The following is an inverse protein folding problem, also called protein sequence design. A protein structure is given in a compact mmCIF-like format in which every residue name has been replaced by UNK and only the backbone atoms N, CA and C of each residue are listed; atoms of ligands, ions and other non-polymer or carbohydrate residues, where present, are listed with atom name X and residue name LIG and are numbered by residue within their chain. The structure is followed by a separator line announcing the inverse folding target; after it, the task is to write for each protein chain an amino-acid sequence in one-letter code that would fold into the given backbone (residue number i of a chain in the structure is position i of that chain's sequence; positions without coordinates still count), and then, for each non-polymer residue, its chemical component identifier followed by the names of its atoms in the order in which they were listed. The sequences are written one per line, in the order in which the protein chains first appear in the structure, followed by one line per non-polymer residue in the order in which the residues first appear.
data_IF_152272682135
#
_entry.id   IF_152272682135
#
_cell.length_a   1.000
_cell.length_b   1.000
_cell.length_c   1.000
_cell.angle_alpha   90.00
_cell.angle_beta   90.00
_cell.angle_gamma   90.00
#
_symmetry.space_group_name_H-M   'P 1'
#
loop_
_entity.id
_entity.type
_entity.pdbx_description
1 polymer ?
#
# COMPACT_ATOMS: atom_id res chain seq x y z
N UNK A 1 3.27 -2.23 17.74
CA UNK A 1 3.12 -0.52 18.07
C UNK A 1 1.55 -0.70 17.93
N UNK A 2 0.55 0.07 18.44
CA UNK A 2 -0.73 -0.14 17.83
C UNK A 2 -1.01 1.09 16.78
N UNK A 3 -1.83 0.68 16.12
CA UNK A 3 -1.62 1.44 14.70
C UNK A 3 -2.72 2.75 15.01
N UNK A 4 -1.72 3.98 14.47
CA UNK A 4 -2.63 5.16 14.96
C UNK A 4 -4.20 5.70 13.65
N UNK A 5 -4.62 6.29 13.98
CA UNK A 5 -5.94 7.15 13.20
C UNK A 5 -7.15 6.48 14.20
N UNK A 6 -7.97 6.87 13.06
CA UNK A 6 -9.47 6.82 13.27
C UNK A 6 -10.18 5.52 12.81
N UNK A 7 -9.79 4.97 11.92
CA UNK A 7 -10.37 3.19 11.54
C UNK A 7 -10.69 2.46 13.02
N UNK A 8 -12.08 1.59 12.32
CA UNK A 8 -12.03 0.99 13.34
C UNK A 8 -11.27 -0.57 14.29
N UNK A 9 -11.58 -0.50 15.18
CA UNK A 9 -10.51 -1.81 15.99
C UNK A 9 -10.41 -3.30 14.94
N UNK A 10 -11.54 -3.49 14.40
CA UNK A 10 -11.24 -4.51 13.62
C UNK A 10 -10.33 -4.39 11.98
N UNK A 11 -10.66 -3.23 11.60
CA UNK A 11 -9.96 -2.63 10.41
C UNK A 11 -8.22 -2.69 10.87
N UNK A 12 -8.09 -2.36 11.93
CA UNK A 12 -6.45 -2.08 12.79
C UNK A 12 -6.06 -3.46 13.35
N UNK A 13 -6.85 -4.44 13.76
CA UNK A 13 -6.83 -5.66 13.86
C UNK A 13 -6.26 -6.34 12.62
N UNK A 14 -7.43 -6.70 11.59
CA UNK A 14 -6.97 -7.23 10.12
C UNK A 14 -5.35 -6.05 9.42
N UNK A 15 -5.44 -4.74 9.66
CA UNK A 15 -3.90 -4.24 9.35
C UNK A 15 -2.49 -4.52 9.93
N UNK A 16 -2.85 -5.47 11.23
CA UNK A 16 -1.63 -5.84 12.52
C UNK A 16 -1.03 -7.17 11.20
N UNK A 17 -1.62 -7.92 10.52
CA UNK A 17 -1.48 -9.02 10.49
C UNK A 17 -1.40 -9.18 8.62
N UNK A 18 -0.80 -8.24 7.81
CA UNK A 18 -0.20 -8.45 6.89
C UNK A 18 -0.40 -9.77 5.63
N UNK A 19 0.56 -10.51 6.44
CA UNK A 19 0.46 -11.78 5.92
C UNK A 19 -0.97 -12.85 5.69
N UNK A 20 -1.98 -12.31 6.46
CA UNK A 20 -3.10 -13.31 6.51
C UNK A 20 -3.52 -12.83 5.51
N UNK A 21 -3.95 -11.19 5.74
CA UNK A 21 -4.79 -9.80 4.68
C UNK A 21 -4.67 -10.41 3.69
N UNK A 22 -3.04 -10.84 2.91
CA UNK A 22 -2.48 -11.36 1.56
C UNK A 22 -2.30 -12.65 1.42
N UNK A 23 -3.61 -13.60 2.21
CA UNK A 23 -3.68 -14.95 2.15
C UNK A 23 -2.34 -15.65 1.91
N UNK A 24 -0.93 -15.00 2.29
CA UNK A 24 0.60 -15.71 2.55
C UNK A 24 0.44 -16.81 2.65
N UNK A 25 -0.14 -17.32 4.44
CA UNK A 25 0.02 -18.47 5.10
C UNK A 25 -1.29 -19.86 4.58
N UNK A 26 -1.65 -19.63 3.52
CA UNK A 26 -2.51 -20.86 2.13
C UNK A 26 -1.31 -21.87 2.25
N UNK A 27 -0.25 -21.62 1.67
CA UNK A 27 0.91 -22.35 1.34
C UNK A 27 2.18 -22.25 1.89
N UNK A 28 2.55 -24.06 1.83
CA UNK A 28 3.85 -23.96 2.82
C UNK A 28 5.07 -23.37 2.26
N UNK A 29 4.86 -22.78 1.13
CA UNK A 29 6.41 -22.27 0.26
C UNK A 29 5.96 -21.12 0.40
N UNK A 30 6.81 -19.78 0.87
CA UNK A 30 6.41 -18.55 0.14
C UNK A 30 6.53 -17.99 -1.03
N UNK A 31 5.52 -17.13 -1.06
CA UNK A 31 5.27 -16.89 -2.75
C UNK A 31 5.95 -15.36 -2.89
N UNK A 32 6.01 -14.77 -4.07
CA UNK A 32 6.60 -13.37 -4.54
C UNK A 32 5.94 -12.39 -3.34
N UNK A 33 7.35 -11.93 -2.78
CA UNK A 33 7.20 -10.99 -1.80
C UNK A 33 6.77 -11.16 -0.29
N UNK A 34 6.76 -12.60 0.00
CA UNK A 34 6.33 -13.10 1.00
C UNK A 34 7.07 -12.34 2.52
N UNK A 35 8.56 -12.10 2.13
CA UNK A 35 9.56 -11.74 3.74
C UNK A 35 9.28 -10.16 3.32
N UNK A 36 9.18 -9.41 2.27
CA UNK A 36 8.91 -7.63 2.40
C UNK A 36 7.30 -7.64 2.70
N UNK A 37 6.15 -8.19 2.88
CA UNK A 37 5.07 -8.33 3.44
C UNK A 37 5.01 -8.64 4.55
N UNK A 38 6.02 -9.07 5.49
CA UNK A 38 6.39 -9.45 6.81
C UNK A 38 7.01 -8.82 7.32
N UNK A 39 7.89 -8.03 6.74
CA UNK A 39 8.10 -6.54 7.30
C UNK A 39 7.83 -5.35 7.32
N UNK A 40 6.60 -5.68 6.17
CA UNK A 40 5.85 -3.99 5.92
C UNK A 40 4.59 -3.56 7.66
N UNK A 41 5.11 -2.52 7.86
CA UNK A 41 4.45 -2.40 8.85
C UNK A 41 3.30 -0.93 8.51
N UNK A 42 1.98 -1.67 8.97
CA UNK A 42 1.55 -0.19 9.53
C UNK A 42 1.36 0.99 9.92
N UNK A 43 1.44 1.56 10.24
CA UNK A 43 1.94 2.66 11.22
C UNK A 43 0.40 3.96 11.71
N UNK A 44 -0.17 3.64 10.92
CA UNK A 44 -1.78 4.96 10.46
C UNK A 44 -2.72 4.41 9.81
N UNK A 45 -3.79 4.51 10.04
CA UNK A 45 -5.29 4.34 8.96
C UNK A 45 -6.42 5.43 9.51
N UNK A 46 -6.72 5.91 8.72
CA UNK A 46 -7.73 6.64 9.41
C UNK A 46 -8.71 7.16 7.69
N UNK A 47 -9.83 7.90 7.95
CA UNK A 47 -11.22 7.89 7.19
C UNK A 47 -10.99 9.51 7.56
N UNK A 48 -10.79 10.62 6.69
CA UNK A 48 -10.79 12.06 6.91
C UNK A 48 -11.50 12.90 5.85
N UNK A 49 -12.21 14.11 6.11
CA UNK A 49 -13.05 14.77 5.44
C UNK A 49 -11.57 15.62 4.27
N UNK A 50 -11.87 15.69 2.93
CA UNK A 50 -11.28 15.93 2.33
C UNK A 50 -10.96 17.36 2.91
N UNK A 51 -9.64 18.00 2.08
CA UNK A 51 -9.51 19.21 2.49
C UNK A 51 -9.82 20.01 1.71
N UNK A 52 -10.17 19.50 0.11
CA UNK A 52 -9.91 20.54 -1.13
C UNK A 52 -11.83 20.59 -0.73
N UNK A 53 -12.37 19.24 -1.04
CA UNK A 53 -13.95 19.23 -0.80
C UNK A 53 -14.53 18.50 0.60
N UNK A 54 -14.78 19.02 1.50
CA UNK A 54 -15.11 18.68 3.00
C UNK A 54 -16.27 18.25 3.01
N UNK A 55 -17.34 18.19 1.87
CA UNK A 55 -18.43 17.52 2.22
C UNK A 55 -17.93 15.88 1.48
N UNK A 56 -17.03 15.13 1.02
CA UNK A 56 -16.33 14.17 1.10
C UNK A 56 -15.21 13.28 1.63
N UNK A 57 -15.35 12.00 1.92
CA UNK A 57 -14.05 11.89 2.74
C UNK A 57 -12.96 10.71 1.95
N UNK A 58 -11.86 10.61 2.82
CA UNK A 58 -10.72 10.15 2.30
C UNK A 58 -10.03 8.84 3.33
N UNK A 59 -9.89 7.62 2.31
CA UNK A 59 -8.92 6.94 3.39
C UNK A 59 -7.59 7.36 3.03
N UNK A 60 -6.70 6.81 4.45
CA UNK A 60 -5.62 7.32 4.18
C UNK A 60 -4.44 6.26 5.39
N UNK A 61 -4.05 5.72 4.52
CA UNK A 61 -2.54 4.83 5.62
C UNK A 61 -1.49 5.04 5.16
N UNK A 62 -0.73 4.55 6.28
CA UNK A 62 0.83 4.98 6.10
C UNK A 62 1.43 3.36 6.03
N UNK A 63 2.16 2.99 5.51
CA UNK A 63 3.23 1.77 6.26
C UNK A 63 4.65 2.45 5.98
N UNK A 64 5.70 1.63 6.68
CA UNK A 64 6.90 1.84 7.18
C UNK A 64 7.52 0.71 6.82
N UNK A 65 8.65 0.16 6.31
CA UNK A 65 9.60 -0.34 5.74
C UNK A 65 10.90 -0.18 5.60
N UNK A 66 12.29 -1.32 6.21
CA UNK A 66 13.33 -1.04 5.68
C UNK A 66 14.02 -1.72 4.92
N UNK A 67 14.43 -1.03 3.98
CA UNK A 67 14.77 -1.92 2.49
C UNK A 67 15.90 -2.73 3.07
N UNK A 68 15.48 -4.13 2.57
CA UNK A 68 16.49 -5.46 2.97
C UNK A 68 17.27 -6.34 1.17
N UNK A 69 17.59 -6.31 1.10
CA UNK A 69 18.76 -7.47 0.06
C UNK A 69 17.56 -7.92 -0.79
N UNK A 70 16.56 -8.68 -0.37
CA UNK A 70 15.49 -8.72 -1.26
C UNK A 70 15.25 -7.88 -2.23
N UNK A 71 15.10 -6.59 -1.50
CA UNK A 71 14.27 -5.48 -2.59
C UNK A 71 15.16 -4.99 -3.42
N UNK A 72 16.39 -5.24 -3.72
CA UNK A 72 17.37 -4.61 -4.64
C UNK A 72 17.56 -4.83 -5.40
N UNK A 73 17.62 -3.74 -6.94
CA UNK A 73 18.16 -4.49 -7.82
C UNK A 73 20.07 -4.74 -8.08
N UNK A 74 20.28 -4.77 -9.12
CA UNK A 74 21.90 -4.64 -9.76
C UNK A 74 22.58 -3.42 -9.15
N UNK A 75 22.09 -2.95 -8.67
CA UNK A 75 22.94 -1.04 -8.73
C UNK A 75 22.49 -1.09 -7.15
N UNK A 76 22.08 -1.85 -6.69
CA UNK A 76 22.03 -1.62 -4.68
C UNK A 76 21.25 -0.93 -4.66
N UNK A 77 20.44 -0.37 -5.42
CA UNK A 77 18.92 0.62 -4.75
C UNK A 77 17.11 -0.47 -5.16
N UNK A 78 16.44 -0.03 -4.32
CA UNK A 78 15.41 -0.28 -4.20
C UNK A 78 14.76 -0.99 -6.07
N UNK A 79 14.32 -2.34 -6.51
CA UNK A 79 13.81 -2.79 -7.42
C UNK A 79 12.84 -1.95 -7.93
N UNK A 80 12.51 -1.20 -9.31
CA UNK A 80 11.44 -0.37 -9.96
C UNK A 80 9.91 -1.13 -9.67
N UNK A 81 10.17 -2.39 -9.47
CA UNK A 81 9.52 -3.74 -9.52
C UNK A 81 8.77 -4.06 -8.41
N UNK A 82 9.67 -3.67 -7.16
CA UNK A 82 10.06 -3.98 -5.89
C UNK A 82 8.55 -2.59 -5.35
N UNK A 83 9.49 -1.51 -5.88
CA UNK A 83 8.37 -0.35 -5.60
C UNK A 83 7.15 -0.43 -6.48
N UNK A 84 6.61 -0.58 -7.49
CA UNK A 84 5.49 -1.20 -7.72
C UNK A 84 4.97 -2.18 -6.88
N UNK A 85 4.88 -2.98 -6.56
CA UNK A 85 4.94 -4.09 -5.27
C UNK A 85 4.54 -3.39 -4.12
N UNK A 86 4.87 -2.32 -3.64
CA UNK A 86 4.66 -1.98 -2.35
C UNK A 86 3.67 -0.80 -2.43
N UNK A 87 3.53 0.15 -3.64
CA UNK A 87 2.45 0.36 -4.22
C UNK A 87 0.98 -0.13 -4.50
N UNK A 88 1.32 -1.30 -4.70
CA UNK A 88 0.19 -2.22 -5.42
C UNK A 88 -0.66 -2.51 -3.77
N UNK A 89 0.50 -3.09 -2.97
CA UNK A 89 0.30 -3.44 -1.53
C UNK A 89 -0.66 -2.12 -1.00
N UNK A 90 0.29 -1.45 -0.43
CA UNK A 90 -0.27 -0.43 0.41
C UNK A 90 -1.25 0.47 -0.15
N UNK A 91 -1.65 0.76 -1.38
CA UNK A 91 -2.62 1.46 -2.09
C UNK A 91 -4.14 1.10 -2.08
N UNK A 92 -3.92 -0.70 -1.55
CA UNK A 92 -5.10 -1.80 -1.35
C UNK A 92 -5.47 -1.14 0.25
N UNK A 93 -4.54 -1.16 0.98
CA UNK A 93 -4.65 -1.11 2.59
C UNK A 93 -5.66 0.49 2.46
N UNK A 94 -5.50 1.24 1.40
CA UNK A 94 -6.24 2.47 2.30
C UNK A 94 -7.31 2.57 1.49
N UNK A 95 -7.48 1.31 0.17
CA UNK A 95 -9.57 0.99 -0.36
C UNK A 95 -9.83 0.65 0.65
N UNK A 96 -9.31 -0.49 1.96
CA UNK A 96 -10.01 -1.71 2.65
C UNK A 96 -10.23 -0.50 3.89
N UNK A 97 -9.20 0.69 3.85
CA UNK A 97 -9.44 1.46 5.33
C UNK A 97 -10.87 2.58 5.25
N UNK A 98 -11.11 2.43 3.95
CA UNK A 98 -12.11 3.45 3.86
C UNK A 98 -13.50 2.49 3.01
N UNK A 99 -13.45 1.42 2.99
CA UNK A 99 -14.55 0.06 2.52
C UNK A 99 -13.80 -1.51 2.70
N UNK A 100 -14.16 -1.48 4.12
CA UNK A 100 -13.23 -2.46 4.62
C UNK A 100 -13.81 -3.86 3.97
N UNK A 101 -15.36 -4.00 3.26
CA UNK A 101 -15.99 -5.23 2.47
C UNK A 101 -15.13 -5.40 0.99
N UNK A 102 -14.98 -4.15 0.16
CA UNK A 102 -14.51 -4.19 -1.20
C UNK A 102 -13.45 -5.46 -1.09
N UNK A 103 -14.08 -6.09 -2.32
CA UNK A 103 -12.93 -6.97 -3.00
C UNK A 103 -12.43 -6.49 -4.24
N UNK A 104 -11.88 -5.69 -4.80
CA UNK A 104 -10.65 -5.25 -5.94
C UNK A 104 -9.80 -6.15 -6.47
N UNK A 105 -9.48 -5.95 -7.46
CA UNK A 105 -8.54 -6.68 -8.31
C UNK A 105 -7.68 -5.33 -8.87
N UNK A 106 -6.75 -4.93 -9.39
CA UNK A 106 -5.62 -4.49 -10.18
C UNK A 106 -6.34 -4.10 -11.90
N UNK A 107 -6.51 -2.39 -11.90
CA UNK A 107 -6.84 -2.38 -13.38
C UNK A 107 -5.52 -2.04 -14.12
N UNK A 108 -5.05 -0.59 -13.59
CA UNK A 108 -4.11 0.05 -14.03
C UNK A 108 -3.10 0.55 -12.75
N UNK A 109 -1.62 0.75 -13.00
CA UNK A 109 -0.58 1.31 -12.37
C UNK A 109 0.20 2.07 -12.66
N UNK A 110 -0.11 3.33 -12.40
CA UNK A 110 1.37 4.44 -13.40
C UNK A 110 1.99 5.16 -12.30
N UNK A 111 3.52 4.62 -12.08
CA UNK A 111 4.44 4.55 -11.20
C UNK A 111 5.73 5.93 -11.99
N UNK A 112 6.47 7.39 -11.66
CA UNK A 112 7.36 7.56 -11.71
C UNK A 112 8.18 7.15 -10.67
N UNK A 113 9.06 7.26 -11.21
CA UNK A 113 10.78 7.03 -10.04
C UNK A 113 11.18 8.36 -10.26
N UNK A 114 11.24 8.76 -9.05
CA UNK A 114 12.10 10.32 -8.55
C UNK A 114 13.69 10.08 -7.82
N UNK A 115 13.93 9.44 -7.28
CA UNK A 115 15.04 9.31 -6.64
C UNK A 115 15.28 7.84 -5.84
N UNK A 116 16.89 7.35 -5.86
CA UNK A 116 16.80 5.90 -5.21
C UNK A 116 16.74 6.06 -3.81
N UNK A 117 16.35 4.95 -3.16
CA UNK A 117 16.94 4.16 -2.18
C UNK A 117 17.19 3.19 -1.36
N UNK A 118 18.34 3.13 -0.79
CA UNK A 118 19.69 2.21 -0.54
C UNK A 118 19.05 0.71 0.78
N UNK A 119 20.03 -0.13 0.17
CA UNK A 119 20.02 -0.69 1.93
C UNK A 119 20.09 -0.44 3.26
N UNK A 120 19.36 -0.89 4.05
CA UNK A 120 18.81 -0.01 5.60
C UNK A 120 18.54 1.22 5.33
N UNK A 121 18.02 1.87 4.30
CA UNK A 121 17.23 3.31 4.43
C UNK A 121 15.52 3.16 5.00
N UNK A 122 15.24 3.70 5.86
CA UNK A 122 13.81 3.77 6.04
C UNK A 122 12.62 4.42 5.21
N UNK A 123 11.84 3.57 4.36
CA UNK A 123 10.75 3.98 3.73
C UNK A 123 9.39 4.55 4.17
N UNK A 124 8.88 5.24 4.10
CA UNK A 124 7.23 5.93 4.55
C UNK A 124 6.60 5.72 3.61
N UNK A 125 5.43 5.11 3.47
CA UNK A 125 4.72 5.06 2.22
C UNK A 125 3.35 5.32 3.06
N UNK A 126 2.92 6.72 1.69
CA UNK A 126 1.99 7.38 1.99
C UNK A 126 0.72 7.43 1.23
N UNK A 127 -0.02 6.39 1.82
CA UNK A 127 -1.31 6.61 0.63
C UNK A 127 -2.92 7.02 0.91
N UNK A 128 -3.38 7.40 -0.07
CA UNK A 128 -4.74 8.81 -0.26
C UNK A 128 -5.64 7.81 -0.93
N UNK A 129 -6.73 7.91 -0.75
CA UNK A 129 -8.26 7.40 -1.75
C UNK A 129 -8.18 8.60 -2.70
N UNK A 130 -8.60 8.79 -3.78
CA UNK A 130 -8.95 9.54 -4.75
C UNK A 130 -10.08 9.76 -5.06
N UNK A 131 -10.75 8.69 -5.55
CA UNK A 131 -12.12 8.28 -5.95
C UNK A 131 -12.42 6.79 -4.93
N UNK A 132 -13.56 6.63 -4.84
CA UNK A 132 -14.52 5.07 -4.16
C UNK A 132 -15.71 5.29 -4.93
N UNK A 133 -15.64 4.71 -6.03
CA UNK A 133 -17.26 3.98 -6.57
C UNK A 133 -17.30 3.23 -6.78
N UNK A 134 -18.87 1.99 -6.81
CA UNK A 134 -19.07 1.56 -7.18
C UNK A 134 -18.46 0.37 -8.36
N UNK A 135 -17.49 1.06 -9.32
CA UNK A 135 -17.42 0.47 -10.52
C UNK A 135 -15.80 0.55 -10.32
N UNK A 136 -15.07 1.68 -10.31
CA UNK A 136 -13.96 2.29 -10.21
C UNK A 136 -13.54 2.76 -8.94
N UNK A 137 -12.03 2.42 -8.75
CA UNK A 137 -11.77 2.84 -6.90
C UNK A 137 -9.86 3.55 -7.31
N UNK A 138 -9.55 4.44 -6.99
CA UNK A 138 -8.44 4.65 -7.14
C UNK A 138 -7.11 5.40 -5.80
N UNK A 139 -6.43 5.03 -5.69
CA UNK A 139 -5.59 5.65 -4.55
C UNK A 139 -4.47 6.00 -5.25
N UNK A 140 -3.45 7.30 -4.40
CA UNK A 140 -2.29 7.76 -4.95
C UNK A 140 -1.46 7.15 -3.60
N UNK A 141 -0.41 6.61 -4.16
CA UNK A 141 1.14 6.61 -3.32
C UNK A 141 1.82 7.10 -3.26
N UNK A 142 2.38 7.35 -2.42
CA UNK A 142 3.68 8.12 -2.27
C UNK A 142 5.10 7.51 -1.57
N UNK A 143 6.32 6.66 -2.16
CA UNK A 143 7.30 6.09 -0.96
C UNK A 143 8.29 7.52 -0.87
N UNK A 144 8.38 7.60 0.49
CA UNK A 144 9.31 8.66 1.05
C UNK A 144 10.69 7.97 1.88
N UNK A 145 11.84 8.55 0.96
CA UNK A 145 12.91 7.60 1.93
C UNK A 145 13.24 8.43 3.61
N UNK A 146 12.36 7.93 4.53
CA UNK A 146 12.28 8.89 5.75
C UNK A 146 13.99 9.26 6.48
N UNK A 147 14.76 8.43 5.71
CA UNK A 147 16.41 8.45 6.24
C UNK A 147 16.67 9.96 5.51
N UNK A 148 16.50 10.22 3.77
CA UNK A 148 17.26 11.27 3.39
C UNK A 148 15.98 12.13 3.52
N UNK A 149 14.82 12.08 3.74
CA UNK A 149 13.91 13.12 3.38
C UNK A 149 13.80 13.13 1.87
N UNK A 150 13.73 12.39 0.72
CA UNK A 150 12.88 12.84 -0.59
C UNK A 150 12.26 11.86 -0.80
N UNK A 151 11.64 12.16 -1.64
CA UNK A 151 10.43 10.98 -2.79
C UNK A 151 11.21 9.62 -3.58
N UNK A 152 10.61 8.92 -3.36
CA UNK A 152 11.63 8.18 -3.87
C UNK A 152 10.75 6.97 -5.38
N UNK A 153 9.50 7.35 -4.90
CA UNK A 153 8.11 6.84 -6.20
C UNK A 153 6.99 7.49 -5.68
N UNK A 154 6.55 7.75 -6.90
CA UNK A 154 4.91 7.92 -6.74
C UNK A 154 3.92 6.93 -7.29
N UNK A 155 2.48 6.81 -7.47
CA UNK A 155 2.01 5.71 -8.23
C UNK A 155 0.63 6.37 -8.14
N UNK A 156 -0.42 6.22 -9.10
CA UNK A 156 -1.66 6.27 -9.10
C UNK A 156 -2.18 4.29 -9.67
N UNK A 157 -3.18 4.18 -8.90
CA UNK A 157 -3.16 2.60 -8.91
C UNK A 157 -4.87 2.70 -8.92
N UNK A 158 -4.86 2.13 -10.39
CA UNK A 158 -7.00 2.25 -10.33
C UNK A 158 -7.59 0.55 -10.28
N UNK A 159 -8.32 0.33 -9.44
CA UNK A 159 -8.54 -0.57 -8.72
C UNK A 159 -10.21 -0.80 -9.40
N UNK A 160 -10.67 -2.02 -9.63
CA UNK A 160 -12.10 -2.26 -10.07
C UNK A 160 -12.36 -3.81 -9.32
N UNK A 161 -13.84 -3.56 -8.93
CA UNK A 161 -14.25 -5.31 -8.62
C UNK A 161 -14.28 -6.17 -9.96
N UNK A 162 -13.72 -7.49 -9.42
CA UNK A 162 -13.34 -8.44 -10.64
C UNK A 162 -14.98 -8.96 -10.87
N UNK A 163 -15.04 -8.96 -12.75
CA UNK A 163 -16.49 -9.58 -12.98
C UNK A 163 -16.52 -10.92 -12.60
N UNK A 164 -17.51 -11.37 -12.88
CA UNK A 164 -17.92 -13.08 -13.17
C UNK A 164 -16.78 -14.07 -13.99
N UNK A 165 -16.10 -14.96 -13.78
CA UNK A 165 -15.62 -15.63 -14.88
C UNK A 165 -15.97 -15.90 -15.80
N UNK A 166 -16.40 -15.66 -17.27
CA UNK A 166 -16.64 -15.78 -18.44
C UNK A 166 -16.12 -17.32 -19.13
N UNK A 167 -16.22 -18.26 -18.17
CA UNK A 167 -16.13 -19.74 -18.88
C UNK A 167 -17.44 -20.45 -18.88
#
# INVERSE_FOLDING_TARGET
MPIAGNVSSSTKERFSNLPTLYNLNRSQKPGFGDSILRDLVVTHASVDNKAEEPSKQEGRVVCEIVVTEDMLNGGGNIHGGCSAFLIDVCSTLCLLAFKPEVHTVSQSLNIVYHSPATLGEKLRIVNTTMTVGARAMSARTEIWNATKHRLVASGIHIKMQPSEAKL
#
